data_IF_524140934133
#
_entry.id   IF_524140934133
#
_cell.length_a   1.000
_cell.length_b   1.000
_cell.length_c   1.000
_cell.angle_alpha   90.00
_cell.angle_beta   90.00
_cell.angle_gamma   90.00
#
_symmetry.space_group_name_H-M   'P 1'
#
loop_
_entity.id
_entity.type
_entity.pdbx_description
1 polymer ?
#
# COMPACT_ATOMS: atom_id res chain seq x y z
N UNK A 1 26.29 -14.47 46.76
CA UNK A 1 25.98 -15.50 47.61
C UNK A 1 23.98 -15.26 48.17
N UNK A 2 23.23 -16.46 48.30
CA UNK A 2 22.23 -16.26 48.31
C UNK A 2 21.21 -17.06 47.27
N UNK A 3 21.09 -17.99 46.43
CA UNK A 3 20.74 -19.18 46.51
C UNK A 3 19.00 -19.26 46.94
N UNK A 4 18.55 -20.06 45.71
CA UNK A 4 17.16 -21.29 45.81
C UNK A 4 15.79 -20.61 46.46
N UNK A 5 15.14 -20.79 46.24
CA UNK A 5 14.74 -21.98 45.95
C UNK A 5 13.57 -22.64 44.93
N UNK A 6 13.33 -23.53 44.42
CA UNK A 6 11.94 -24.43 43.75
C UNK A 6 11.00 -25.09 44.79
N UNK A 7 10.02 -24.89 44.16
CA UNK A 7 8.56 -25.50 44.30
C UNK A 7 7.61 -26.14 43.39
N UNK A 8 8.05 -27.35 43.31
CA UNK A 8 7.28 -28.24 42.49
C UNK A 8 5.97 -28.65 43.40
N UNK A 9 4.58 -28.68 42.85
CA UNK A 9 3.92 -29.53 43.16
C UNK A 9 2.94 -30.34 42.14
N UNK A 10 2.91 -31.64 41.97
CA UNK A 10 2.52 -32.58 41.69
C UNK A 10 1.06 -33.88 42.17
N UNK A 11 0.29 -33.62 41.06
CA UNK A 11 -0.74 -34.49 41.18
C UNK A 11 -2.02 -34.63 42.37
N UNK A 12 -3.15 -35.77 42.68
CA UNK A 12 -3.50 -36.16 41.49
C UNK A 12 -4.38 -36.52 40.70
N UNK A 13 -4.75 -36.96 39.40
CA UNK A 13 -5.97 -38.04 38.72
C UNK A 13 -6.72 -38.63 39.85
N UNK A 14 -8.19 -38.76 39.32
CA UNK A 14 -8.81 -40.21 40.05
C UNK A 14 -10.15 -39.52 38.54
N UNK A 15 -10.41 -41.22 38.04
CA UNK A 15 -11.83 -41.43 36.89
C UNK A 15 -12.64 -42.01 37.70
N UNK A 16 -14.00 -41.84 37.33
CA UNK A 16 -14.58 -42.95 37.33
C UNK A 16 -15.76 -43.63 36.59
N UNK A 17 -15.58 -44.30 35.89
CA UNK A 17 -16.26 -44.59 34.77
C UNK A 17 -18.39 -44.85 35.17
N UNK A 18 -19.40 -45.01 35.03
CA UNK A 18 -20.30 -45.66 34.51
C UNK A 18 -21.53 -45.77 33.24
N UNK A 19 -21.49 -46.82 33.04
CA UNK A 19 -22.20 -47.17 31.48
C UNK A 19 -23.80 -47.21 32.34
N UNK A 20 -24.91 -47.06 31.12
CA UNK A 20 -25.73 -46.63 31.39
C UNK A 20 -27.00 -46.87 29.88
N UNK A 21 -27.80 -48.27 29.41
CA UNK A 21 -28.19 -48.61 28.36
C UNK A 21 -29.33 -47.74 28.49
N UNK A 22 -29.93 -47.02 26.92
CA UNK A 22 -31.54 -47.48 26.31
C UNK A 22 -32.02 -46.99 26.71
N UNK A 23 -32.90 -45.36 25.59
CA UNK A 23 -33.92 -45.87 24.76
C UNK A 23 -34.23 -45.31 23.58
N UNK A 24 -34.78 -46.34 22.65
CA UNK A 24 -35.23 -45.64 21.15
C UNK A 24 -36.60 -44.91 21.15
N UNK A 25 -36.47 -43.29 20.68
CA UNK A 25 -37.61 -43.24 20.04
C UNK A 25 -36.85 -42.36 19.03
N UNK A 26 -37.77 -42.95 17.59
CA UNK A 26 -37.86 -41.83 16.04
C UNK A 26 -37.88 -40.66 16.57
N UNK A 27 -37.18 -39.88 16.28
CA UNK A 27 -37.64 -38.50 16.03
C UNK A 27 -37.19 -37.70 14.47
N UNK A 28 -38.19 -37.53 14.08
CA UNK A 28 -38.63 -36.75 12.26
C UNK A 28 -37.09 -36.27 12.31
N UNK A 29 -36.25 -36.07 11.45
CA UNK A 29 -35.10 -35.31 11.24
C UNK A 29 -35.45 -34.08 10.35
N UNK A 30 -35.20 -33.27 10.73
CA UNK A 30 -35.95 -31.70 10.64
C UNK A 30 -34.72 -31.28 10.17
N UNK A 31 -34.21 -31.98 8.73
CA UNK A 31 -33.21 -30.83 8.03
C UNK A 31 -33.14 -29.77 8.31
N UNK A 32 -32.31 -29.03 8.97
CA UNK A 32 -31.51 -27.46 9.03
C UNK A 32 -31.37 -27.67 7.86
N UNK A 33 -32.06 -26.45 7.38
CA UNK A 33 -31.30 -25.68 6.40
C UNK A 33 -29.72 -25.15 6.59
N UNK A 34 -28.66 -25.34 5.68
CA UNK A 34 -27.18 -25.64 6.54
C UNK A 34 -27.44 -23.79 6.44
N UNK A 35 -27.14 -23.50 7.67
CA UNK A 35 -26.41 -22.32 8.04
C UNK A 35 -25.32 -21.93 7.23
N UNK A 36 -25.74 -21.51 6.00
CA UNK A 36 -24.54 -21.03 5.00
C UNK A 36 -23.33 -19.65 5.04
N UNK A 37 -23.57 -18.93 5.99
CA UNK A 37 -22.64 -17.63 6.61
C UNK A 37 -21.71 -18.57 6.93
N UNK A 38 -20.32 -17.52 6.66
CA UNK A 38 -19.09 -17.64 6.64
C UNK A 38 -18.97 -17.36 8.23
N UNK A 39 -18.56 -18.74 9.13
CA UNK A 39 -18.42 -18.07 10.39
C UNK A 39 -17.63 -16.93 11.03
N UNK A 40 -17.59 -15.64 11.29
CA UNK A 40 -17.33 -14.53 11.75
C UNK A 40 -16.12 -14.96 12.33
N UNK A 41 -15.61 -15.79 12.51
CA UNK A 41 -14.60 -16.33 12.94
C UNK A 41 -13.25 -17.20 12.51
N UNK A 42 -13.54 -16.90 11.21
CA UNK A 42 -12.39 -17.90 10.34
C UNK A 42 -10.80 -16.54 10.03
N UNK A 43 -9.92 -18.03 10.01
CA UNK A 43 -8.51 -16.99 10.03
C UNK A 43 -8.02 -16.22 8.97
N UNK A 44 -9.20 -16.17 7.73
CA UNK A 44 -9.12 -15.18 7.08
C UNK A 44 -9.61 -13.24 7.56
N UNK A 45 -10.78 -13.92 8.39
CA UNK A 45 -11.00 -12.52 9.02
C UNK A 45 -10.31 -12.08 10.67
N UNK A 46 -9.41 -12.93 11.18
CA UNK A 46 -8.82 -12.28 12.25
C UNK A 46 -7.89 -11.38 11.96
N UNK A 47 -7.34 -11.31 10.79
CA UNK A 47 -6.71 -9.56 10.47
C UNK A 47 -7.80 -8.71 10.55
N UNK A 48 -8.95 -8.45 10.53
CA UNK A 48 -10.13 -7.81 10.33
C UNK A 48 -10.85 -7.05 11.74
N UNK A 49 -10.90 -5.66 11.87
CA UNK A 49 -12.35 -5.46 12.76
C UNK A 49 -13.53 -6.03 12.63
N UNK A 50 -13.60 -6.78 13.08
CA UNK A 50 -15.25 -7.23 12.75
C UNK A 50 -16.42 -6.61 13.49
N UNK A 51 -17.33 -5.87 13.47
CA UNK A 51 -17.83 -5.46 13.76
C UNK A 51 -18.71 -4.23 13.72
N UNK A 52 -20.06 -4.37 13.60
CA UNK A 52 -21.13 -3.99 12.54
C UNK A 52 -22.09 -2.77 12.76
N UNK A 53 -21.30 -2.29 14.38
CA UNK A 53 -22.33 -1.07 14.73
C UNK A 53 -21.66 0.14 15.36
N UNK A 54 -20.03 -0.22 15.65
CA UNK A 54 -19.14 0.94 15.60
C UNK A 54 -18.08 1.37 14.86
N UNK A 55 -18.10 2.86 14.71
CA UNK A 55 -16.96 3.15 13.88
C UNK A 55 -15.45 3.47 14.70
N UNK A 56 -14.64 2.73 14.01
CA UNK A 56 -12.99 3.05 14.09
C UNK A 56 -12.57 3.91 13.31
N UNK A 57 -11.04 4.25 13.68
CA UNK A 57 -9.86 5.00 12.67
C UNK A 57 -9.50 3.43 12.08
N UNK A 58 -9.47 2.51 12.27
CA UNK A 58 -9.18 1.51 11.61
C UNK A 58 -10.14 0.12 11.43
N UNK A 59 -9.17 -0.64 10.21
CA UNK A 59 -9.66 -1.61 9.77
C UNK A 59 -9.44 -2.64 10.35
N UNK A 60 -8.26 -3.18 10.81
CA UNK A 60 -7.39 -3.29 11.33
C UNK A 60 -6.60 -2.54 12.91
N UNK A 61 -6.59 -4.05 13.89
CA UNK A 61 -5.90 -3.40 15.45
C UNK A 61 -6.96 -2.28 15.95
N UNK A 62 -7.44 -2.16 17.09
CA UNK A 62 -8.07 -1.47 17.63
C UNK A 62 -7.35 -1.06 18.71
N UNK A 63 -6.90 0.77 18.70
CA UNK A 63 -5.92 1.48 19.31
C UNK A 63 -6.59 2.17 20.37
N UNK A 64 -7.98 2.27 20.11
CA UNK A 64 -8.79 2.32 20.87
C UNK A 64 -9.35 3.63 21.01
N UNK A 65 -9.21 4.52 20.15
CA UNK A 65 -9.44 5.56 19.49
C UNK A 65 -10.95 5.59 18.48
N UNK A 66 -11.72 5.64 18.57
CA UNK A 66 -13.27 5.92 18.20
C UNK A 66 -13.23 6.99 17.64
N UNK A 67 -13.30 7.13 16.21
CA UNK A 67 -13.24 7.89 15.10
C UNK A 67 -14.30 7.40 14.07
N UNK A 68 -14.84 8.81 13.78
CA UNK A 68 -15.93 8.67 12.58
C UNK A 68 -15.22 8.25 11.38
N UNK A 69 -14.51 8.33 10.66
CA UNK A 69 -13.79 7.90 9.54
C UNK A 69 -13.82 6.97 8.38
N UNK A 70 -13.92 5.41 9.16
CA UNK A 70 -14.28 4.20 9.22
C UNK A 70 -14.99 3.62 9.52
N UNK A 71 -16.13 3.08 9.17
CA UNK A 71 -17.37 2.09 9.39
C UNK A 71 -16.31 0.90 9.04
N UNK A 72 -16.66 0.08 10.61
CA UNK A 72 -16.19 -1.54 10.50
C UNK A 72 -16.62 -2.66 10.14
N UNK A 73 -15.69 -3.55 9.65
CA UNK A 73 -16.12 -4.77 8.62
C UNK A 73 -17.18 -5.40 8.92
N UNK A 74 -18.01 -5.73 8.10
CA UNK A 74 -18.86 -7.26 8.30
C UNK A 74 -18.77 -7.86 6.86
N UNK A 75 -18.87 -8.94 7.35
CA UNK A 75 -19.55 -10.27 6.34
C UNK A 75 -20.59 -10.02 5.57
N UNK A 76 -19.95 -9.76 4.50
CA UNK A 76 -21.63 -9.81 3.15
C UNK A 76 -21.80 -10.53 2.10
N UNK A 77 -22.37 -11.42 1.73
CA UNK A 77 -22.84 -12.20 0.49
C UNK A 77 -22.82 -11.34 -0.66
N UNK A 78 -22.29 -10.43 -1.94
CA UNK A 78 -23.07 -10.17 -2.80
C UNK A 78 -24.10 -10.94 -4.03
N UNK A 79 -23.46 -12.25 -3.96
CA UNK A 79 -23.95 -13.04 -5.02
C UNK A 79 -24.76 -14.00 -4.10
N UNK A 80 -26.72 -14.09 -4.52
CA UNK A 80 -27.44 -14.68 -4.00
C UNK A 80 -27.33 -15.76 -4.44
N UNK A 81 -26.89 -16.17 -5.92
CA UNK A 81 -27.11 -17.55 -6.31
C UNK A 81 -25.61 -17.70 -6.01
N UNK A 82 -24.70 -17.51 -5.40
CA UNK A 82 -23.23 -17.90 -5.05
C UNK A 82 -23.01 -17.80 -3.57
N UNK A 83 -23.39 -18.68 -3.25
CA UNK A 83 -23.61 -18.41 -1.20
C UNK A 83 -22.19 -18.62 -0.37
N UNK A 84 -21.27 -19.22 -1.43
CA UNK A 84 -19.84 -19.78 -0.97
C UNK A 84 -18.79 -18.59 -1.16
N UNK A 85 -19.00 -17.02 -1.44
CA UNK A 85 -18.29 -16.34 -1.49
C UNK A 85 -18.70 -15.16 -0.60
N UNK A 86 -17.92 -15.30 0.48
CA UNK A 86 -18.01 -13.86 1.54
C UNK A 86 -17.11 -12.63 1.40
N UNK A 87 -17.27 -11.70 1.81
CA UNK A 87 -16.52 -10.16 1.40
C UNK A 87 -16.86 -9.34 3.00
N UNK A 88 -15.42 -8.94 3.09
CA UNK A 88 -15.29 -8.23 3.79
C UNK A 88 -15.53 -6.65 3.42
N UNK A 89 -16.99 -5.69 4.09
CA UNK A 89 -17.45 -4.81 3.53
C UNK A 89 -17.03 -3.87 4.73
N UNK A 90 -16.75 -2.65 4.21
CA UNK A 90 -15.90 -1.66 4.83
C UNK A 90 -16.34 -0.20 4.29
N UNK A 91 -16.61 0.67 4.42
CA UNK A 91 -17.34 2.57 4.89
C UNK A 91 -15.97 3.24 4.79
N UNK A 92 -15.85 3.93 4.62
CA UNK A 92 -15.04 5.08 4.68
C UNK A 92 -15.43 6.48 4.20
N UNK A 93 -15.00 7.63 4.94
CA UNK A 93 -14.52 8.99 4.50
C UNK A 93 -13.40 8.81 3.78
N UNK A 94 -12.64 8.14 4.40
CA UNK A 94 -10.82 8.07 3.02
C UNK A 94 -10.49 9.97 4.04
N UNK A 95 -10.62 10.14 4.80
CA UNK A 95 -10.34 11.86 5.83
C UNK A 95 -9.64 11.38 7.33
N UNK A 96 -7.53 10.97 7.24
CA UNK A 96 -7.30 10.28 7.90
C UNK A 96 -7.43 11.31 9.05
N UNK A 97 -6.62 10.68 10.13
CA UNK A 97 -6.12 11.64 11.15
C UNK A 97 -5.07 10.99 11.93
N UNK A 98 -4.23 12.48 11.75
CA UNK A 98 -2.59 12.20 12.12
C UNK A 98 -2.15 12.94 13.23
N UNK A 99 -1.35 13.14 14.18
CA UNK A 99 -1.18 13.92 14.92
C UNK A 99 0.60 13.58 14.85
N UNK A 100 1.32 14.77 14.10
CA UNK A 100 2.72 14.34 13.83
C UNK A 100 3.54 15.13 14.98
N UNK A 101 4.33 14.75 15.56
CA UNK A 101 5.50 16.10 16.51
C UNK A 101 6.70 16.24 15.18
N UNK A 102 6.71 17.56 14.71
CA UNK A 102 7.62 17.71 13.65
C UNK A 102 9.27 18.13 14.71
N UNK A 103 9.92 17.06 13.76
CA UNK A 103 11.57 17.26 13.41
C UNK A 103 12.41 18.03 12.90
N UNK A 104 13.23 18.78 13.53
CA UNK A 104 13.91 19.45 12.96
C UNK A 104 14.14 19.14 11.44
N UNK A 105 14.40 17.39 10.88
CA UNK A 105 14.82 17.26 9.71
C UNK A 105 13.74 17.13 8.99
N UNK A 106 12.31 17.35 9.63
CA UNK A 106 10.85 17.77 8.43
C UNK A 106 10.78 18.84 8.34
N UNK A 107 11.07 19.92 9.45
CA UNK A 107 11.05 21.45 9.27
C UNK A 107 12.07 21.70 7.95
N UNK A 108 13.12 21.30 7.86
CA UNK A 108 14.09 21.35 6.77
C UNK A 108 14.03 20.97 5.31
N UNK A 109 13.42 19.55 5.81
CA UNK A 109 12.77 19.36 4.13
C UNK A 109 11.94 19.63 3.65
N UNK A 110 10.58 20.34 4.09
CA UNK A 110 9.54 21.29 3.92
C UNK A 110 10.52 21.92 3.36
N UNK A 111 10.90 22.91 3.87
CA UNK A 111 11.76 23.93 3.32
C UNK A 111 13.03 23.79 2.35
N UNK A 112 13.15 22.85 1.97
CA UNK A 112 14.11 23.12 0.85
C UNK A 112 13.75 22.48 -0.25
N UNK A 113 12.05 22.12 -0.30
CA UNK A 113 11.04 21.68 -1.44
C UNK A 113 11.71 22.81 -2.41
N UNK A 114 11.45 22.17 -4.28
CA UNK A 114 12.22 23.23 -5.31
C UNK A 114 11.31 24.26 -5.05
N UNK A 115 10.42 24.34 -4.96
CA UNK A 115 9.56 25.89 -5.24
C UNK A 115 8.93 26.21 -4.07
N UNK A 116 9.39 25.83 -2.94
CA UNK A 116 9.21 26.75 -1.35
C UNK A 116 8.72 27.75 -1.66
N UNK A 117 9.45 29.06 -2.43
CA UNK A 117 8.80 30.21 -2.76
C UNK A 117 7.69 30.30 -2.94
N UNK A 118 6.83 29.65 -3.46
CA UNK A 118 5.64 28.99 -4.28
C UNK A 118 4.53 28.42 -3.63
N UNK A 119 5.35 27.19 -2.70
CA UNK A 119 4.76 26.30 -2.02
C UNK A 119 4.42 26.92 -1.00
N UNK A 120 4.59 27.53 -0.49
CA UNK A 120 4.29 28.42 0.88
C UNK A 120 4.17 29.80 0.90
N UNK A 121 3.08 30.19 1.83
CA UNK A 121 2.61 31.39 1.73
C UNK A 121 3.84 32.60 1.87
N UNK A 122 4.95 32.66 2.83
CA UNK A 122 5.80 33.10 3.29
C UNK A 122 7.30 32.92 2.77
N UNK A 123 7.36 31.94 1.28
CA UNK A 123 8.49 31.17 0.99
C UNK A 123 8.90 30.21 2.28
N UNK A 124 8.29 29.80 2.95
CA UNK A 124 8.83 28.63 4.26
C UNK A 124 7.85 28.07 5.18
N UNK A 125 8.08 26.91 5.44
CA UNK A 125 6.28 26.37 6.52
C UNK A 125 6.24 27.16 8.00
N UNK A 126 5.13 27.26 8.59
CA UNK A 126 4.98 28.05 9.70
C UNK A 126 4.96 26.78 10.75
N UNK A 127 5.65 25.17 10.23
CA UNK A 127 5.93 24.40 11.26
C UNK A 127 6.89 24.71 11.77
N UNK A 128 7.23 24.32 13.51
CA UNK A 128 8.43 24.42 14.06
C UNK A 128 8.95 23.09 14.95
N UNK A 129 10.14 22.83 14.72
CA UNK A 129 10.43 21.64 15.55
C UNK A 129 9.54 21.14 17.20
N UNK A 130 9.04 20.47 17.53
CA UNK A 130 8.42 20.14 18.71
C UNK A 130 7.33 20.22 18.38
N UNK A 131 6.59 21.29 17.62
CA UNK A 131 5.19 21.27 17.59
C UNK A 131 4.51 19.97 17.13
N UNK A 132 3.53 19.58 17.62
CA UNK A 132 2.51 18.96 17.46
C UNK A 132 1.29 18.94 16.07
N UNK A 133 1.68 18.57 14.81
CA UNK A 133 0.60 19.04 13.51
C UNK A 133 -0.40 18.16 13.09
N UNK A 134 -1.25 18.29 13.70
CA UNK A 134 -2.69 17.51 12.95
C UNK A 134 -2.80 17.26 11.24
N UNK A 135 -3.69 16.45 10.98
CA UNK A 135 -4.28 16.50 9.88
C UNK A 135 -5.32 17.50 9.68
N UNK A 136 -4.51 18.43 8.53
CA UNK A 136 -5.42 19.61 7.98
C UNK A 136 -4.85 20.73 8.63
N UNK A 137 -3.89 20.81 9.41
CA UNK A 137 -3.22 22.37 10.32
C UNK A 137 -2.76 22.89 9.54
N UNK A 138 -3.05 24.27 9.49
CA UNK A 138 -2.09 25.16 8.76
C UNK A 138 -0.82 25.14 8.76
N UNK A 139 0.17 24.84 8.14
CA UNK A 139 1.58 24.75 8.11
C UNK A 139 2.12 25.75 7.37
N UNK A 140 1.24 26.92 6.63
CA UNK A 140 1.73 27.73 5.99
C UNK A 140 1.85 27.50 4.38
N UNK A 141 1.57 26.39 3.82
CA UNK A 141 0.47 26.46 2.10
C UNK A 141 0.21 27.05 1.57
N UNK A 142 0.59 27.41 0.59
CA UNK A 142 -0.18 28.35 -0.37
C UNK A 142 -0.60 27.90 -1.09
N UNK A 143 -1.84 27.52 -0.56
CA UNK A 143 -2.77 26.72 -1.35
C UNK A 143 -4.02 27.61 -1.81
N UNK A 144 -3.61 28.12 -2.74
CA UNK A 144 -4.49 29.26 -3.43
C UNK A 144 -5.78 28.56 -4.60
N UNK A 145 -5.92 27.40 -4.14
CA UNK A 145 -6.89 26.44 -5.42
C UNK A 145 -8.29 26.64 -4.90
N UNK A 146 -9.02 27.14 -5.57
CA UNK A 146 -10.81 27.36 -5.46
C UNK A 146 -10.94 26.43 -4.86
N UNK A 147 -10.71 24.80 -5.25
CA UNK A 147 -11.35 23.81 -4.18
C UNK A 147 -10.40 23.69 -3.10
N UNK A 148 -9.84 24.06 -2.32
CA UNK A 148 -9.45 23.84 -0.97
C UNK A 148 -10.56 24.62 -0.23
N UNK A 149 -11.42 25.29 -0.27
CA UNK A 149 -12.41 26.22 0.61
C UNK A 149 -13.06 25.46 1.16
N UNK A 150 -13.37 24.04 1.04
CA UNK A 150 -14.50 23.75 1.98
C UNK A 150 -13.82 22.90 2.75
N UNK A 151 -12.52 22.34 2.88
CA UNK A 151 -11.93 21.49 4.15
C UNK A 151 -10.77 22.14 4.98
N UNK A 152 -10.38 23.10 4.69
CA UNK A 152 -9.42 24.01 5.65
C UNK A 152 -9.25 25.33 5.15
N UNK A 153 -9.33 25.51 4.12
CA UNK A 153 -8.78 26.73 3.16
C UNK A 153 -7.28 26.81 3.20
N UNK A 154 -7.23 28.03 2.56
CA UNK A 154 -5.23 28.41 2.26
C UNK A 154 -4.77 27.79 3.35
N UNK A 155 -3.40 27.42 3.30
CA UNK A 155 -2.10 26.93 3.98
C UNK A 155 -2.68 25.49 4.53
N UNK A 156 -3.44 24.91 4.69
CA UNK A 156 -3.63 23.92 4.88
C UNK A 156 -3.28 22.22 4.03
N UNK A 157 -2.97 22.33 2.99
CA UNK A 157 -2.44 20.89 1.64
C UNK A 157 -1.53 22.04 1.24
N UNK A 158 -0.35 21.14 0.58
CA UNK A 158 0.62 20.98 0.01
C UNK A 158 -0.27 21.60 -1.48
N UNK A 159 0.83 22.56 -2.66
CA UNK A 159 0.14 22.50 -3.56
C UNK A 159 0.16 21.78 -4.51
N UNK A 160 -0.53 20.26 -4.15
CA UNK A 160 -0.84 19.21 -5.08
C UNK A 160 -2.35 19.01 -5.90
N UNK A 161 -2.04 17.77 -6.53
CA UNK A 161 -3.37 17.79 -7.51
C UNK A 161 -4.80 18.07 -6.90
N UNK A 162 -4.83 18.13 -5.37
CA UNK A 162 -6.14 18.82 -5.04
C UNK A 162 -6.51 18.77 -3.46
N UNK A 163 -7.28 19.38 -2.52
CA UNK A 163 -7.73 19.06 -1.82
C UNK A 163 -8.25 18.13 -1.20
N UNK A 164 -8.11 17.29 0.18
CA UNK A 164 -9.03 16.24 0.53
C UNK A 164 -10.40 16.33 1.00
N UNK A 165 -10.92 15.64 0.46
CA UNK A 165 -12.76 15.58 0.77
C UNK A 165 -13.10 14.10 1.22
N UNK A 166 -13.98 14.60 1.87
CA UNK A 166 -15.26 13.09 2.01
C UNK A 166 -15.63 12.24 0.89
N UNK A 167 -15.48 10.82 0.70
CA UNK A 167 -15.33 10.41 -0.33
C UNK A 167 -16.60 9.36 -0.32
N UNK A 168 -17.24 9.43 0.66
CA UNK A 168 -17.88 7.92 1.00
C UNK A 168 -17.82 6.61 0.46
N UNK A 169 -16.59 6.15 0.75
CA UNK A 169 -15.99 4.92 -0.33
C UNK A 169 -16.45 3.89 0.35
N UNK A 170 -16.63 2.40 -0.46
CA UNK A 170 -17.49 1.52 -0.21
C UNK A 170 -16.50 0.63 -0.66
N UNK A 171 -15.76 -0.71 -0.38
CA UNK A 171 -15.04 -1.34 -0.62
C UNK A 171 -15.78 -2.45 -0.12
N UNK A 172 -14.88 -3.63 -0.47
CA UNK A 172 -15.48 -5.22 -0.74
C UNK A 172 -13.93 -5.90 -0.71
N UNK A 173 -13.56 -6.88 0.18
CA UNK A 173 -12.64 -7.54 -0.06
C UNK A 173 -13.04 -9.30 -0.19
N UNK A 174 -12.25 -10.04 -1.04
CA UNK A 174 -12.50 -11.15 -0.86
C UNK A 174 -12.23 -11.79 0.70
N UNK A 175 -13.11 -12.49 1.89
CA UNK A 175 -12.93 -13.12 2.77
C UNK A 175 -11.48 -14.36 2.73
N UNK A 176 -12.01 -15.03 1.69
CA UNK A 176 -10.89 -15.52 1.05
C UNK A 176 -10.12 -15.30 -0.18
N UNK A 177 -8.75 -14.58 -0.40
CA UNK A 177 -8.38 -14.31 -1.28
C UNK A 177 -7.96 -15.89 -2.23
N UNK A 178 -7.85 -15.36 -3.43
CA UNK A 178 -7.94 -16.79 -4.35
C UNK A 178 -6.51 -16.23 -5.37
N UNK A 179 -5.48 -16.79 -5.36
CA UNK A 179 -4.67 -17.08 -6.47
C UNK A 179 -5.25 -16.50 -7.91
N UNK A 180 -4.75 -15.73 -8.74
CA UNK A 180 -4.49 -15.79 -10.37
C UNK A 180 -3.82 -17.00 -10.30
N UNK A 181 -4.29 -18.64 -11.45
CA UNK A 181 -3.24 -19.35 -11.30
C UNK A 181 -2.26 -19.15 -12.69
N UNK A 182 -1.32 -20.11 -12.86
CA UNK A 182 -0.14 -20.31 -14.13
C UNK A 182 -1.38 -20.13 -14.97
N UNK A 183 -1.23 -19.59 -16.02
CA UNK A 183 -1.94 -19.52 -17.70
C UNK A 183 -2.70 -18.60 -17.46
N UNK A 184 -3.97 -18.07 -16.58
CA UNK A 184 -5.08 -17.03 -16.51
C UNK A 184 -4.32 -15.49 -16.92
N UNK A 185 -5.00 -14.52 -16.96
CA UNK A 185 -4.70 -13.86 -17.90
C UNK A 185 -4.68 -13.15 -16.04
N UNK A 186 -3.52 -12.17 -16.12
CA UNK A 186 -2.90 -11.47 -14.85
C UNK A 186 -3.85 -10.03 -14.91
N UNK A 187 -4.06 -9.51 -13.86
CA UNK A 187 -4.86 -8.99 -13.00
C UNK A 187 -3.76 -7.48 -12.84
N UNK A 188 -3.10 -6.85 -13.68
CA UNK A 188 -2.90 -5.79 -13.80
C UNK A 188 -3.14 -4.37 -12.81
N UNK A 189 -2.19 -4.15 -11.99
CA UNK A 189 -3.04 -2.64 -10.62
C UNK A 189 -3.09 -1.47 -11.98
N UNK A 190 -4.08 -0.66 -12.00
CA UNK A 190 -4.32 -0.03 -12.87
C UNK A 190 -3.95 1.52 -11.42
N UNK A 191 -4.39 2.47 -12.76
CA UNK A 191 -4.20 4.26 -12.08
C UNK A 191 -5.20 4.13 -11.07
N UNK A 192 -4.78 4.53 -9.97
CA UNK A 192 -5.41 5.16 -9.33
C UNK A 192 -5.67 3.92 -7.69
N UNK A 193 -7.02 3.71 -7.31
CA UNK A 193 -6.95 2.75 -6.15
C UNK A 193 -6.65 1.40 -6.65
N UNK A 194 -5.47 0.63 -5.49
CA UNK A 194 -5.15 -1.08 -5.23
C UNK A 194 -5.50 -1.24 -4.19
N UNK A 195 -6.12 -0.83 -3.04
CA UNK A 195 -6.32 -1.34 -1.97
C UNK A 195 -6.95 0.07 -0.95
N UNK A 196 -6.84 -0.26 0.78
CA UNK A 196 -7.00 0.49 1.54
C UNK A 196 -6.31 0.59 2.91
N UNK A 197 -5.77 1.82 3.38
CA UNK A 197 -4.83 1.49 4.42
C UNK A 197 -5.49 1.65 5.77
N UNK A 198 -5.54 0.89 6.51
CA UNK A 198 -5.93 0.68 8.00
C UNK A 198 -6.96 1.83 8.30
N UNK A 199 -6.35 3.05 8.28
CA UNK A 199 -7.22 4.14 8.42
C UNK A 199 -8.49 4.79 7.79
N UNK A 200 -8.56 4.12 6.48
CA UNK A 200 -9.47 3.70 5.64
C UNK A 200 -8.83 4.58 4.53
N UNK A 201 -7.64 5.66 4.24
CA UNK A 201 -6.83 6.16 3.27
C UNK A 201 -7.06 5.12 2.20
N UNK A 202 -6.99 5.51 1.29
CA UNK A 202 -6.39 5.08 -0.36
C UNK A 202 -5.00 4.76 -0.43
N UNK A 203 -4.78 3.49 -0.51
CA UNK A 203 -3.72 2.69 -1.54
C UNK A 203 -3.60 3.23 -2.93
N UNK A 204 -3.04 4.10 -3.96
CA UNK A 204 -2.47 3.80 -5.12
C UNK A 204 -1.31 3.44 -5.36
N UNK A 205 -1.49 3.14 -6.58
CA UNK A 205 -0.53 2.11 -7.50
C UNK A 205 0.79 2.81 -7.72
N UNK A 206 1.80 2.63 -8.24
CA UNK A 206 3.32 3.60 -8.00
C UNK A 206 3.07 4.57 -9.23
N UNK A 207 2.14 4.30 -10.16
CA UNK A 207 2.20 5.58 -11.35
C UNK A 207 1.63 6.90 -10.89
N UNK A 208 1.88 8.01 -11.46
CA UNK A 208 1.61 9.21 -11.39
C UNK A 208 0.55 9.90 -12.48
N UNK A 209 0.63 8.80 -13.25
CA UNK A 209 -0.51 8.92 -14.42
C UNK A 209 0.08 10.23 -15.85
N UNK A 210 1.36 10.23 -14.78
CA UNK A 210 2.06 10.99 -16.50
C UNK A 210 3.12 9.41 -17.54
N UNK A 211 3.53 10.27 -18.41
CA UNK A 211 4.27 9.60 -19.42
C UNK A 211 5.05 10.50 -20.56
N UNK A 212 6.38 9.77 -20.36
CA UNK A 212 7.04 10.45 -21.53
C UNK A 212 7.49 9.37 -23.13
N UNK A 213 7.79 10.21 -24.05
CA UNK A 213 8.32 9.65 -24.79
C UNK A 213 7.23 8.34 -25.56
N UNK A 214 5.97 9.61 -26.19
CA UNK A 214 4.42 9.09 -27.27
C UNK A 214 4.18 7.85 -26.08
N UNK A 215 4.10 8.48 -24.37
CA UNK A 215 2.88 7.55 -23.61
C UNK A 215 4.16 5.98 -23.73
N UNK A 216 5.40 5.92 -23.70
CA UNK A 216 5.78 5.03 -23.70
C UNK A 216 6.67 4.93 -22.01
N UNK A 217 7.13 6.16 -21.56
CA UNK A 217 8.64 5.97 -20.32
C UNK A 217 7.00 6.54 -18.80
N UNK A 218 6.60 5.42 -18.54
CA UNK A 218 5.50 5.98 -17.61
C UNK A 218 6.02 6.28 -15.82
N UNK A 219 5.75 7.49 -15.46
CA UNK A 219 6.62 8.25 -14.47
C UNK A 219 6.20 7.46 -12.98
N UNK A 220 7.02 7.54 -12.18
CA UNK A 220 6.47 6.97 -11.06
C UNK A 220 5.82 7.93 -9.55
N UNK A 221 5.10 7.72 -8.97
CA UNK A 221 4.75 8.67 -8.37
C UNK A 221 5.63 9.25 -7.08
N UNK A 222 6.01 7.94 -6.41
CA UNK A 222 6.59 8.66 -5.35
C UNK A 222 8.40 9.40 -5.70
N UNK A 223 8.04 9.19 -6.83
CA UNK A 223 10.20 10.11 -7.39
C UNK A 223 8.95 11.70 -8.07
N UNK A 224 8.35 11.14 -8.68
CA UNK A 224 7.34 12.83 -9.43
C UNK A 224 6.98 13.44 -8.45
N UNK A 225 5.99 12.67 -7.20
CA UNK A 225 5.20 13.83 -6.36
C UNK A 225 6.06 13.93 -5.08
N UNK A 226 7.00 13.83 -5.40
CA UNK A 226 8.41 13.97 -3.70
C UNK A 226 7.75 15.17 -3.22
N UNK A 227 7.70 16.20 -4.06
CA UNK A 227 7.31 17.53 -3.32
C UNK A 227 6.08 17.74 -3.65
N UNK A 228 4.74 17.01 -3.16
CA UNK A 228 3.17 16.77 -3.16
C UNK A 228 2.57 16.75 -2.11
N UNK A 229 3.07 15.88 -1.68
CA UNK A 229 2.82 14.97 -0.42
C UNK A 229 2.89 16.31 0.57
N UNK A 230 2.24 16.08 2.08
CA UNK A 230 1.76 16.59 3.16
C UNK A 230 3.24 15.88 3.47
N UNK A 231 3.19 16.24 5.16
CA UNK A 231 3.97 15.60 6.30
C UNK A 231 3.99 14.10 6.44
N UNK A 232 2.67 13.70 5.92
CA UNK A 232 2.71 12.13 6.09
C UNK A 232 2.68 11.20 4.92
N UNK A 233 2.98 11.86 3.94
CA UNK A 233 3.43 11.41 2.45
C UNK A 233 2.11 11.02 1.81
N UNK A 234 1.24 12.19 1.74
CA UNK A 234 -0.23 11.69 1.53
C UNK A 234 -0.55 12.99 0.37
N UNK A 235 -1.41 13.07 -0.38
CA UNK A 235 -2.20 13.88 -0.89
C UNK A 235 -3.67 13.56 -1.41
N UNK A 236 -4.23 14.64 -2.26
CA UNK A 236 -5.13 14.15 -2.52
C UNK A 236 -5.67 14.41 -4.08
N UNK A 237 -5.94 13.20 -5.10
CA UNK A 237 -6.33 13.76 -6.34
C UNK A 237 -8.10 13.41 -6.37
N UNK A 238 -8.43 13.87 -7.27
CA UNK A 238 -9.92 14.52 -7.19
C UNK A 238 -10.93 14.58 -5.87
N UNK A 239 -9.81 14.86 -4.54
CA UNK A 239 -10.64 15.28 -3.43
C UNK A 239 -9.91 13.77 -2.48
N UNK A 240 -9.89 12.42 -2.99
CA UNK A 240 -9.56 11.51 -2.81
C UNK A 240 -8.41 10.90 -1.90
N UNK A 241 -7.70 11.37 -0.85
CA UNK A 241 -5.97 12.14 -0.02
C UNK A 241 -6.02 10.04 -0.14
N UNK A 242 -5.12 9.92 -0.48
CA UNK A 242 -4.02 8.56 -0.69
C UNK A 242 -2.53 8.69 -0.63
N UNK A 243 -2.19 7.05 -0.35
CA UNK A 243 -0.59 6.89 -0.29
C UNK A 243 -0.24 6.31 -1.61
N UNK A 244 0.85 6.39 -2.12
CA UNK A 244 1.83 5.56 -3.23
C UNK A 244 2.28 4.86 -2.45
N UNK A 245 2.77 5.24 -1.01
CA UNK A 245 4.46 4.18 -0.90
C UNK A 245 4.16 4.89 0.57
N UNK A 246 5.49 4.11 1.87
CA UNK A 246 5.27 4.40 3.15
C UNK A 246 5.41 5.44 3.92
N UNK A 247 4.52 5.14 4.80
CA UNK A 247 4.17 6.41 5.89
C UNK A 247 4.24 6.36 6.72
N UNK A 248 5.48 7.50 7.48
CA UNK A 248 5.76 7.44 9.31
C UNK A 248 4.96 7.54 10.03
N UNK A 249 3.77 8.26 9.77
CA UNK A 249 2.11 8.47 10.15
C UNK A 249 1.67 7.32 10.49
N UNK A 250 1.59 6.61 9.42
CA UNK A 250 0.80 5.36 9.40
C UNK A 250 1.70 4.19 10.41
N UNK A 251 3.15 4.21 9.97
CA UNK A 251 3.84 3.64 11.43
C UNK A 251 3.59 3.69 12.95
N UNK A 252 3.73 5.54 12.88
CA UNK A 252 3.30 5.62 14.39
C UNK A 252 2.14 4.90 14.77
N UNK A 253 1.04 4.99 14.00
CA UNK A 253 0.09 4.79 14.41
C UNK A 253 -0.46 3.60 14.72
N UNK A 254 0.23 2.62 13.61
CA UNK A 254 0.43 1.08 14.15
C UNK A 254 1.16 0.29 14.79
N UNK A 255 2.02 1.41 15.59
CA UNK A 255 2.75 0.92 16.63
C UNK A 255 3.96 0.35 16.15
N UNK A 256 4.39 0.08 14.61
CA UNK A 256 5.54 -0.12 13.69
C UNK A 256 7.18 0.50 14.28
N UNK A 257 7.47 -0.15 14.61
CA UNK A 257 9.34 0.45 15.43
C UNK A 257 9.84 -0.10 14.60
N UNK A 258 10.00 -1.38 13.70
CA UNK A 258 10.81 -2.38 13.53
C UNK A 258 11.85 -3.36 14.20
N UNK A 259 10.72 -3.19 15.61
CA UNK A 259 11.50 -4.43 16.50
C UNK A 259 11.03 -5.57 16.28
N UNK A 260 10.08 -5.72 15.16
CA UNK A 260 9.45 -6.94 14.92
C UNK A 260 9.05 -7.36 13.73
N UNK A 261 8.43 -8.44 12.72
CA UNK A 261 7.86 -7.89 11.58
C UNK A 261 6.90 -7.01 11.54
N UNK A 262 6.81 -6.09 10.31
CA UNK A 262 5.74 -5.21 10.79
C UNK A 262 4.44 -5.73 10.99
N UNK A 263 3.41 -4.73 11.72
CA UNK A 263 1.95 -4.93 10.91
C UNK A 263 1.62 -4.55 10.02
N UNK A 264 0.15 -5.42 10.14
CA UNK A 264 -1.02 -4.78 9.11
C UNK A 264 -0.63 -3.22 8.42
N UNK A 265 -0.64 -2.38 7.99
CA UNK A 265 -0.80 -1.27 6.85
C UNK A 265 -1.98 -0.84 6.11
N UNK A 266 -2.59 -2.17 5.55
CA UNK A 266 -3.56 -2.02 4.69
C UNK A 266 -4.54 -3.46 4.04
N UNK A 267 -5.10 -3.80 3.48
CA UNK A 267 -5.51 -4.41 2.20
C UNK A 267 -5.59 -3.93 0.64
N UNK A 268 -4.91 -5.34 -0.04
CA UNK A 268 -4.93 -5.08 -1.25
C UNK A 268 -6.45 -5.45 -2.00
N UNK A 269 -6.59 -4.90 -2.77
CA UNK A 269 -7.94 -4.42 -3.30
C UNK A 269 -8.73 -6.59 -3.59
N UNK A 270 -8.01 -7.46 -4.00
CA UNK A 270 -7.47 -8.78 -3.89
C UNK A 270 -7.63 -9.51 -2.53
N UNK A 271 -8.11 -8.75 -1.65
CA UNK A 271 -8.09 -8.88 -0.08
C UNK A 271 -6.93 -9.39 0.69
N UNK A 272 -5.58 -9.75 0.12
CA UNK A 272 -4.38 -9.87 0.55
C UNK A 272 -4.00 -8.68 1.28
N UNK A 273 -3.72 -9.11 2.94
CA UNK A 273 -2.44 -7.86 3.71
C UNK A 273 -1.54 -7.23 2.95
N UNK A 274 -1.50 -6.51 3.56
CA UNK A 274 -0.49 -5.12 2.97
C UNK A 274 0.13 -5.00 4.48
N UNK A 275 1.34 -5.46 4.84
CA UNK A 275 2.17 -5.11 5.87
C UNK A 275 3.66 -4.31 5.66
N UNK A 276 3.84 -3.72 6.54
CA UNK A 276 4.74 -2.72 6.44
C UNK A 276 5.83 -2.91 6.53
N UNK A 277 7.48 -2.61 6.22
CA UNK A 277 8.49 -2.95 5.49
C UNK A 277 9.24 -3.66 6.19
N UNK A 278 9.22 -3.98 7.20
CA UNK A 278 10.11 -5.02 8.15
C UNK A 278 9.63 -6.41 8.10
N UNK A 279 10.12 -7.46 7.58
CA UNK A 279 10.36 -8.81 7.57
C UNK A 279 10.53 -9.67 9.20
N UNK A 280 11.11 -9.06 9.59
CA UNK A 280 11.68 -9.46 11.31
C UNK A 280 12.18 -8.33 11.73
N UNK A 281 13.21 -8.53 13.21
CA UNK A 281 13.66 -6.97 13.75
C UNK A 281 14.62 -6.83 12.85
N UNK A 282 14.66 -4.91 12.82
CA UNK A 282 15.53 -4.29 11.78
C UNK A 282 16.18 -5.06 10.54
N UNK A 283 15.26 -5.91 10.12
CA UNK A 283 15.18 -6.83 8.27
C UNK A 283 14.51 -5.97 7.60
N UNK A 284 14.57 -5.74 6.77
CA UNK A 284 13.89 -4.83 5.81
C UNK A 284 13.06 -6.37 4.35
N UNK A 285 11.84 -6.23 4.22
CA UNK A 285 11.80 -7.08 3.08
C UNK A 285 12.05 -6.51 2.03
N UNK A 286 12.82 -6.97 1.55
CA UNK A 286 13.18 -6.68 -0.18
C UNK A 286 12.86 -7.67 -1.39
N UNK A 287 12.02 -6.50 -1.88
CA UNK A 287 12.00 -6.62 -3.63
C UNK A 287 12.61 -7.15 -4.86
N UNK A 288 12.19 -8.27 -5.72
CA UNK A 288 12.78 -8.93 -6.27
C UNK A 288 13.01 -7.67 -7.50
N UNK A 289 12.38 -6.72 -7.54
CA UNK A 289 12.69 -5.72 -8.47
C UNK A 289 13.80 -5.06 -8.86
N UNK A 290 14.60 -4.76 -9.45
CA UNK A 290 15.64 -3.67 -9.77
C UNK A 290 15.90 -2.93 -11.01
N UNK A 291 16.51 -1.59 -10.65
CA UNK A 291 16.67 -0.64 -11.77
C UNK A 291 17.58 -1.34 -12.94
N UNK A 292 17.44 -1.05 -13.86
CA UNK A 292 18.27 -1.37 -15.09
C UNK A 292 19.41 -1.03 -15.05
N UNK A 293 20.65 -1.57 -15.82
CA UNK A 293 21.87 -1.18 -16.16
C UNK A 293 21.99 -0.50 -17.44
N UNK A 294 21.38 0.48 -18.32
CA UNK A 294 21.83 1.00 -19.37
C UNK A 294 22.59 0.78 -20.59
N UNK A 295 23.65 0.68 -19.61
CA UNK A 295 25.38 0.51 -20.22
C UNK A 295 25.78 -0.91 -20.50
N UNK A 296 24.74 -1.87 -19.13
CA UNK A 296 24.86 -3.04 -19.73
C UNK A 296 24.52 -3.68 -21.43
N UNK A 297 25.04 -4.92 -21.30
CA UNK A 297 24.30 -5.62 -23.08
C UNK A 297 22.93 -6.12 -22.98
N UNK A 298 22.54 -6.07 -24.62
CA UNK A 298 21.04 -6.42 -24.26
C UNK A 298 20.72 -7.33 -23.66
N UNK A 299 21.21 -8.45 -23.87
CA UNK A 299 20.77 -9.89 -22.92
C UNK A 299 20.80 -9.73 -21.36
N UNK A 300 20.94 -8.60 -20.74
CA UNK A 300 21.19 -8.30 -19.76
C UNK A 300 20.07 -6.93 -19.33
N UNK A 301 19.47 -6.93 -20.54
CA UNK A 301 18.52 -5.85 -20.12
C UNK A 301 18.90 -4.78 -20.77
N UNK A 302 19.96 -4.29 -20.79
CA UNK A 302 20.74 -3.10 -21.00
C UNK A 302 20.38 -2.34 -22.87
N UNK A 303 20.49 -0.87 -22.82
CA UNK A 303 21.00 -0.97 -23.92
C UNK A 303 22.06 -0.69 -25.13
N UNK A 304 23.37 -1.27 -24.23
CA UNK A 304 24.46 -1.10 -24.57
C UNK A 304 25.24 0.55 -24.70
N UNK A 305 24.18 1.30 -24.12
CA UNK A 305 24.65 2.86 -23.90
C UNK A 305 24.17 3.47 -22.51
N UNK A 306 25.32 3.66 -21.92
CA UNK A 306 25.07 4.16 -20.81
C UNK A 306 24.74 5.29 -20.72
N UNK A 307 24.09 5.45 -19.41
CA UNK A 307 23.44 6.99 -19.48
C UNK A 307 21.90 7.18 -20.38
N UNK A 308 21.56 6.63 -21.08
CA UNK A 308 20.93 6.84 -22.56
C UNK A 308 19.65 5.70 -22.03
N UNK A 309 18.26 6.27 -22.23
CA UNK A 309 16.99 5.48 -22.25
C UNK A 309 16.77 4.95 -23.52
N UNK A 310 17.56 4.91 -24.29
CA UNK A 310 17.40 4.30 -26.05
C UNK A 310 16.82 2.97 -26.09
N UNK A 311 16.39 2.25 -25.11
CA UNK A 311 15.66 0.84 -25.55
C UNK A 311 14.52 0.52 -24.30
N UNK A 312 13.56 -0.02 -24.64
CA UNK A 312 12.90 -0.88 -23.84
C UNK A 312 13.04 -2.37 -23.55
N UNK A 313 12.16 -2.90 -22.41
CA UNK A 313 12.66 -4.44 -22.15
C UNK A 313 11.34 -4.95 -22.68
N UNK A 314 11.49 -5.95 -23.70
CA UNK A 314 10.32 -6.92 -24.15
C UNK A 314 9.37 -7.47 -23.14
N UNK A 315 10.03 -7.55 -22.30
CA UNK A 315 9.08 -8.15 -20.84
C UNK A 315 10.17 -7.92 -19.36
N UNK A 316 9.17 -7.09 -19.00
CA UNK A 316 10.44 -6.86 -17.36
C UNK A 316 10.30 -7.61 -16.73
N UNK A 317 9.63 -8.99 -16.91
CA UNK A 317 9.82 -10.08 -15.83
C UNK A 317 10.45 -11.30 -16.37
N UNK A 318 10.94 -10.96 -17.64
CA UNK A 318 12.19 -11.98 -18.25
C UNK A 318 13.14 -10.83 -19.47
N UNK A 319 14.36 -10.83 -18.96
CA UNK A 319 15.07 -9.95 -19.38
C UNK A 319 15.70 -10.65 -20.84
N UNK A 320 15.43 -11.90 -20.78
CA UNK A 320 15.82 -13.25 -22.02
C UNK A 320 15.31 -12.66 -23.01
N UNK A 321 14.26 -12.24 -22.95
CA UNK A 321 13.00 -11.94 -24.36
C UNK A 321 14.12 -10.53 -25.12
N UNK A 322 15.26 -10.23 -24.27
CA UNK A 322 15.75 -8.76 -24.84
C UNK A 322 15.13 -7.57 -24.89
N UNK A 323 15.66 -6.33 -25.49
CA UNK A 323 15.08 -5.38 -25.71
C UNK A 323 13.90 -4.75 -26.82
N UNK A 324 13.53 -3.57 -26.80
CA UNK A 324 13.35 -3.10 -28.43
C UNK A 324 13.87 -1.53 -28.15
N UNK A 325 14.46 -1.34 -29.24
CA UNK A 325 15.02 0.05 -29.54
C UNK A 325 13.70 1.36 -29.85
N UNK A 326 14.09 2.37 -28.96
CA UNK A 326 13.58 3.35 -29.03
C UNK A 326 14.11 4.52 -28.98
N UNK A 327 13.67 5.85 -29.45
CA UNK A 327 14.55 7.34 -28.97
C UNK A 327 14.01 8.15 -29.05
N UNK A 328 13.40 7.94 -27.91
CA UNK A 328 12.62 9.35 -27.40
C UNK A 328 12.17 9.47 -26.24
N UNK A 329 12.97 8.94 -25.41
CA UNK A 329 13.00 8.73 -23.60
C UNK A 329 13.79 9.59 -23.34
N UNK A 330 13.49 10.43 -22.06
CA UNK A 330 14.71 11.34 -21.19
C UNK A 330 15.64 10.45 -20.72
N UNK A 331 17.19 11.20 -21.37
CA UNK A 331 18.01 10.41 -20.77
C UNK A 331 18.36 10.31 -19.30
N UNK A 332 19.48 9.44 -18.63
CA UNK A 332 19.48 9.92 -17.16
C UNK A 332 20.13 10.89 -16.71
N UNK A 333 19.23 11.59 -16.06
CA UNK A 333 19.66 13.11 -15.23
C UNK A 333 19.27 14.18 -16.04
N UNK A 334 18.65 13.85 -17.33
CA UNK A 334 17.77 14.78 -18.00
C UNK A 334 16.48 15.49 -17.17
N UNK A 335 16.49 16.79 -17.14
CA UNK A 335 15.03 17.71 -16.45
C UNK A 335 13.99 17.07 -17.22
N UNK A 336 12.59 16.96 -16.34
CA UNK A 336 11.96 16.62 -16.69
C UNK A 336 10.73 17.66 -15.70
N UNK A 337 9.44 17.93 -16.33
CA UNK A 337 8.21 18.70 -15.55
C UNK A 337 7.04 17.89 -15.12
N UNK A 338 7.00 18.21 -13.92
CA UNK A 338 6.19 17.37 -12.66
C UNK A 338 4.62 17.84 -13.17
N UNK A 339 3.83 17.15 -13.36
CA UNK A 339 1.98 17.46 -13.31
C UNK A 339 2.16 19.56 -12.79
N UNK A 340 2.72 19.38 -11.09
CA UNK A 340 2.92 20.36 -10.22
C UNK A 340 3.72 21.37 -10.49
N UNK A 341 4.49 20.96 -11.51
CA UNK A 341 5.49 22.24 -12.33
C UNK A 341 6.92 21.80 -11.78
N UNK A 342 6.99 20.89 -10.69
CA UNK A 342 8.36 20.61 -9.99
C UNK A 342 9.49 20.62 -11.25
N UNK A 343 10.84 20.65 -11.32
CA UNK A 343 11.78 20.52 -12.60
C UNK A 343 12.36 19.49 -11.13
N UNK A 344 12.38 18.16 -12.17
CA UNK A 344 13.25 17.05 -11.32
C UNK A 344 14.07 16.35 -12.62
N UNK A 345 15.44 16.32 -11.94
CA UNK A 345 16.24 15.30 -12.70
C UNK A 345 16.00 13.71 -13.10
N UNK A 346 15.56 13.10 -14.07
CA UNK A 346 15.35 11.50 -14.54
C UNK A 346 15.93 11.07 -14.45
N UNK A 347 16.39 10.76 -12.84
CA UNK A 347 17.79 9.73 -12.49
C UNK A 347 16.99 8.48 -12.92
N UNK A 348 18.09 7.37 -12.50
CA UNK A 348 17.89 6.11 -12.55
C UNK A 348 16.54 5.59 -11.59
N UNK A 349 15.56 4.84 -12.17
CA UNK A 349 14.68 4.61 -11.66
C UNK A 349 13.53 5.52 -11.50
N UNK A 350 13.07 5.98 -12.48
CA UNK A 350 12.31 7.63 -12.29
C UNK A 350 11.27 6.87 -13.33
N UNK A 351 11.24 5.94 -13.88
CA UNK A 351 10.08 5.35 -14.86
C UNK A 351 9.92 3.81 -14.51
N UNK A 352 8.65 3.50 -14.81
CA UNK A 352 8.17 2.08 -14.74
C UNK A 352 9.49 1.00 -15.74
N UNK A 353 9.33 1.85 -16.77
CA UNK A 353 10.53 0.54 -17.60
C UNK A 353 11.54 0.63 -17.38
N UNK A 354 12.65 1.63 -16.25
CA UNK A 354 14.12 1.79 -15.97
C UNK A 354 13.89 0.38 -14.95
N UNK A 355 12.97 -0.62 -15.02
CA UNK A 355 12.79 -1.74 -13.80
C UNK A 355 12.69 -2.46 -14.25
N UNK A 356 13.23 -4.05 -13.56
CA UNK A 356 12.79 -5.43 -14.37
C UNK A 356 12.99 -6.75 -13.14
N UNK A 357 12.04 -7.27 -13.18
CA UNK A 357 11.96 -8.15 -11.91
C UNK A 357 13.30 -9.61 -12.17
N UNK A 358 14.35 -9.57 -11.31
CA UNK A 358 15.00 -10.29 -11.14
C UNK A 358 15.25 -11.52 -10.34
N UNK A 359 13.80 -11.87 -9.70
CA UNK A 359 13.32 -12.90 -9.30
C UNK A 359 13.59 -13.26 -7.66
N UNK A 360 13.39 -13.92 -6.54
CA UNK A 360 13.64 -13.95 -5.11
C UNK A 360 15.10 -14.62 -5.22
N UNK A 361 15.32 -15.05 -6.21
CA UNK A 361 17.04 -15.52 -6.39
C UNK A 361 17.85 -14.87 -5.80
N UNK A 362 17.69 -13.56 -6.28
CA UNK A 362 18.67 -12.28 -5.96
C UNK A 362 18.98 -12.28 -4.84
N UNK A 363 20.52 -11.52 -4.52
CA UNK A 363 20.93 -11.42 -3.52
C UNK A 363 19.89 -10.39 -2.45
N UNK A 364 19.42 -11.09 -1.35
CA UNK A 364 18.54 -10.44 -0.65
C UNK A 364 17.04 -10.27 -0.71
N UNK A 365 17.19 -10.57 -1.91
CA UNK A 365 15.28 -10.05 -2.16
C UNK A 365 14.57 -12.02 -1.97
N UNK A 366 13.59 -11.24 -1.25
CA UNK A 366 12.47 -12.05 -0.52
C UNK A 366 10.97 -12.13 -0.79
N UNK A 367 10.31 -10.97 -1.68
CA UNK A 367 9.59 -10.64 -2.67
C UNK A 367 8.99 -11.40 -4.09
N UNK A 368 8.23 -11.51 -4.17
CA UNK A 368 7.97 -12.25 -5.67
C UNK A 368 7.43 -10.98 -6.58
N UNK A 369 6.93 -11.31 -7.69
CA UNK A 369 6.86 -10.20 -8.78
C UNK A 369 5.92 -8.89 -8.29
N UNK A 370 4.61 -9.83 -7.43
CA UNK A 370 3.43 -8.96 -6.69
C UNK A 370 4.07 -8.25 -5.57
N UNK A 371 5.44 -8.06 -5.26
CA UNK A 371 5.85 -7.80 -4.32
C UNK A 371 5.23 -8.34 -2.76
N UNK A 372 4.98 -9.48 -2.66
CA UNK A 372 4.47 -10.41 -1.68
C UNK A 372 5.03 -11.59 -1.58
N UNK A 373 5.19 -12.00 -0.56
CA UNK A 373 5.59 -14.05 -0.78
C UNK A 373 4.43 -14.21 0.30
N UNK A 374 4.38 -15.64 0.84
CA UNK A 374 4.49 -16.68 1.85
C UNK A 374 5.38 -17.24 2.55
N UNK A 375 5.57 -16.81 3.83
CA UNK A 375 6.91 -17.34 5.18
C UNK A 375 6.28 -18.63 5.25
N UNK A 376 5.03 -19.11 5.53
CA UNK A 376 4.80 -20.33 6.05
C UNK A 376 4.81 -20.37 7.55
N UNK A 377 4.83 -18.70 7.81
CA UNK A 377 4.92 -18.62 9.29
C UNK A 377 3.22 -18.62 9.89
N UNK A 378 2.27 -18.98 9.36
CA UNK A 378 0.70 -18.44 9.59
C UNK A 378 0.41 -17.10 9.02
N UNK A 379 0.93 -16.38 8.40
CA UNK A 379 0.12 -15.14 8.23
C UNK A 379 -0.60 -15.43 6.50
N UNK A 380 -0.10 -16.53 6.04
CA UNK A 380 -0.42 -16.93 4.78
C UNK A 380 0.40 -15.77 3.31
N UNK A 381 -0.10 -15.59 2.37
CA UNK A 381 0.44 -14.78 1.25
C UNK A 381 0.45 -13.44 2.06
N UNK A 382 0.93 -12.36 1.50
CA UNK A 382 0.93 -11.16 2.30
C UNK A 382 1.65 -10.19 1.59
N UNK A 383 1.44 -8.83 1.08
CA UNK A 383 2.59 -8.05 0.41
C UNK A 383 3.01 -6.85 1.23
N UNK A 384 4.09 -6.23 1.09
CA UNK A 384 5.03 -5.68 2.35
C UNK A 384 5.07 -4.03 1.28
N UNK A 385 5.20 -3.18 1.88
CA UNK A 385 5.43 -1.76 1.72
C UNK A 385 7.17 -2.03 1.73
N UNK A 386 7.63 -1.23 0.66
CA UNK A 386 9.01 -1.93 0.30
C UNK A 386 9.80 -0.17 0.66
N UNK A 387 11.50 -0.32 0.71
CA UNK A 387 11.85 0.17 1.52
C UNK A 387 13.82 0.29 0.99
N UNK A 388 14.45 0.99 0.60
CA UNK A 388 15.59 0.67 0.56
C UNK A 388 16.45 1.41 1.43
N UNK A 389 17.78 0.98 2.16
CA UNK A 389 18.86 2.23 3.05
C UNK A 389 19.59 2.76 1.86
N UNK A 390 19.33 3.87 1.88
CA UNK A 390 20.68 4.81 1.38
C UNK A 390 21.91 4.96 1.77
N UNK A 391 22.88 5.62 1.13
CA UNK A 391 24.10 5.36 1.64
C UNK A 391 24.18 6.05 2.93
N UNK A 392 23.74 7.45 3.25
CA UNK A 392 23.78 8.15 4.70
C UNK A 392 22.65 7.32 5.91
N UNK A 393 22.47 6.08 5.42
CA UNK A 393 21.96 5.41 6.28
C UNK A 393 20.33 5.89 6.69
N UNK A 394 19.41 6.92 5.47
CA UNK A 394 18.14 6.83 5.50
C UNK A 394 17.53 5.42 4.75
N UNK A 395 16.33 5.90 5.60
CA UNK A 395 15.14 4.87 4.52
C UNK A 395 14.62 5.16 2.88
N UNK A 396 14.76 5.11 2.09
CA UNK A 396 13.86 5.02 1.09
C UNK A 396 12.92 4.79 0.42
N UNK A 397 11.87 5.13 -0.36
CA UNK A 397 10.99 4.10 -0.92
C UNK A 397 11.41 3.30 -2.26
N UNK A 398 11.36 2.31 -2.31
CA UNK A 398 11.69 1.12 -3.24
C UNK A 398 10.57 0.50 -4.25
N UNK A 399 11.11 0.51 -5.64
CA UNK A 399 10.00 0.06 -6.75
C UNK A 399 9.71 -1.28 -6.13
N UNK A 400 8.17 -1.87 -5.80
CA UNK A 400 7.36 -1.45 -6.14
C UNK A 400 6.57 -0.82 -5.24
N UNK A 401 6.80 -0.39 -4.62
CA UNK A 401 6.42 0.68 -3.12
C UNK A 401 5.68 0.01 -2.02
N UNK A 402 4.14 -0.69 -2.42
CA UNK A 402 3.03 -1.06 -1.79
C UNK A 402 2.63 -2.65 -3.13
N UNK A 403 2.07 -2.54 -3.31
CA UNK A 403 1.43 -3.59 -4.10
C UNK A 403 2.64 -3.81 -5.66
N UNK A 404 2.86 -4.91 -6.05
CA UNK A 404 3.63 -5.01 -7.45
C UNK A 404 2.67 -4.43 -9.05
N UNK A 405 3.46 -4.40 -9.89
CA UNK A 405 2.70 -4.06 -11.15
C UNK A 405 1.17 -5.08 -11.56
N UNK A 406 1.40 -6.51 -10.71
CA UNK A 406 0.00 -7.19 -10.88
C UNK A 406 -0.15 -7.32 -9.39
N UNK A 407 -1.63 -7.69 -9.10
CA UNK A 407 -2.05 -8.44 -8.04
C UNK A 407 -2.05 -9.97 -8.34
N UNK A 408 -1.51 -10.54 -6.69
CA UNK A 408 -1.77 -11.70 -6.97
C UNK A 408 -2.79 -12.63 -7.10
N UNK A 409 -4.09 -12.00 -6.66
CA UNK A 409 -5.68 -12.83 -6.15
C UNK A 409 -6.13 -11.90 -7.35
N UNK A 410 -7.42 -12.84 -7.42
CA UNK A 410 -8.36 -12.08 -8.54
C UNK A 410 -9.43 -10.88 -7.63
N UNK A 411 -9.83 -9.94 -8.33
CA UNK A 411 -10.10 -9.25 -7.90
C UNK A 411 -12.01 -9.65 -7.55
N UNK A 412 -12.64 -9.02 -7.10
CA UNK A 412 -14.29 -9.01 -6.74
C UNK A 412 -14.49 -8.28 -7.87
N UNK A 413 -15.78 -8.73 -8.30
CA UNK A 413 -16.40 -7.76 -9.13
C UNK A 413 -16.75 -6.31 -8.77
N UNK A 414 -17.20 -6.18 -7.57
CA UNK A 414 -17.59 -4.82 -6.70
C UNK A 414 -16.08 -4.66 -6.02
N UNK A 415 -14.84 -5.06 -6.39
CA UNK A 415 -14.00 -4.41 -5.94
C UNK A 415 -14.01 -3.15 -6.68
N UNK A 416 -12.71 -1.95 -4.89
CA UNK A 416 -12.36 -1.03 -4.94
C UNK A 416 -11.72 -0.38 -6.26
N UNK A 417 -10.91 -1.73 -6.82
CA UNK A 417 -9.96 -1.54 -8.13
C UNK A 417 -10.55 -2.05 -9.46
N UNK A 418 -10.03 -2.31 -10.30
CA UNK A 418 -9.89 -2.96 -11.46
C UNK A 418 -8.86 -3.47 -12.03
N UNK A 419 -8.63 -4.52 -12.80
CA UNK A 419 -7.70 -4.97 -13.93
C UNK A 419 -7.57 -3.74 -14.83
N UNK A 420 -6.25 -3.47 -14.99
CA UNK A 420 -5.97 -2.35 -16.20
C UNK A 420 -6.05 -3.77 -17.21
N UNK A 421 -6.56 -3.35 -18.59
CA UNK A 421 -6.37 -3.69 -19.53
C UNK A 421 -5.13 -4.34 -20.10
N UNK A 422 -4.93 -5.57 -20.24
CA UNK A 422 -3.74 -5.72 -20.92
C UNK A 422 -2.92 -4.83 -22.02
N UNK A 423 -2.09 -4.18 -21.92
CA UNK A 423 -1.22 -3.91 -23.34
C UNK A 423 -1.87 -2.10 -23.09
N UNK A 424 -1.71 -1.02 -22.05
CA UNK A 424 -1.54 0.08 -21.78
C UNK A 424 -2.05 0.81 -20.58
N UNK A 425 -1.31 0.99 -19.42
CA UNK A 425 -1.34 2.27 -19.20
C UNK A 425 -1.66 3.63 -19.73
N UNK A 426 -2.91 3.45 -20.26
CA UNK A 426 -3.48 4.77 -21.02
C UNK A 426 -3.82 5.51 -19.38
N UNK A 427 -2.62 7.03 -19.82
CA UNK A 427 -3.16 8.12 -19.08
C UNK A 427 -4.12 9.03 -19.65
N UNK A 428 -4.55 9.23 -18.26
CA UNK A 428 -5.99 10.09 -18.64
C UNK A 428 -5.79 11.23 -19.27
N UNK A 429 -6.60 11.30 -20.18
CA UNK A 429 -6.60 12.47 -21.39
C UNK A 429 -6.10 13.62 -20.68
N UNK A 430 -5.28 14.35 -21.06
CA UNK A 430 -4.75 15.83 -20.88
C UNK A 430 -6.20 16.63 -21.02
N UNK A 431 -6.52 17.11 -19.66
CA UNK A 431 -7.10 18.31 -19.95
C UNK A 431 -7.12 19.70 -20.17
#
# INVERSE_FOLDING_TARGET
MKKSMIALFMFPILGLTACGEGDTRDSVEVTDAADTSVPADSAQTENWIMNNETTSNYIYSDTGSTLENVQVAEIVNLDENNLDVGYVYVETTGIPKYDVTMTQVMVEQLNQRPRADSDFLTGSTFAVEGQVVTFGEDIGYNSSQENCSTTGGEGYWPPGPGCPTQQDKQAYFPVEPSNIEDGEESCETGLGKIGLMVNGTSIYNWGDGMSEGDNLWYTLAPVAEQYDVDICGGHAAAGDYHHHFYTSCLANLVGDDGSTHSPIYGFAADGYPLYGPYESENTLAVSGWKVRDYGADASQGGCDTEGQRSCVLVDPYDVSKGVKDVSNGPDIGENVTTLSGNTLAATDGYFYEDHYYAGVTVEGAQLDQNNGHDTHDGKGYHYHITLTQAQNGKLEPAFPYTIGPNFKGQLASNSISQCSASGGMSPPPRR
#
